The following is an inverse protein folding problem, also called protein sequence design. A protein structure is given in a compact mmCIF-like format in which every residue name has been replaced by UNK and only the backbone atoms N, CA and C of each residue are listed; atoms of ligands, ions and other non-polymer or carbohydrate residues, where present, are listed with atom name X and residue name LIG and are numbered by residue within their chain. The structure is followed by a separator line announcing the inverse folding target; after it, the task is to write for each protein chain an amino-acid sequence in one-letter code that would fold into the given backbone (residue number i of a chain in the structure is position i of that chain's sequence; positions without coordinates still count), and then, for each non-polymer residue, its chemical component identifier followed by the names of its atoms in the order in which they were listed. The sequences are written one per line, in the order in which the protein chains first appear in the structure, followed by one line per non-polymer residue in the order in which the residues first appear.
data_IF_390527104514
#
_entry.id   IF_390527104514
#
_cell.length_a   1.000
_cell.length_b   1.000
_cell.length_c   1.000
_cell.angle_alpha   90.00
_cell.angle_beta   90.00
_cell.angle_gamma   90.00
#
_symmetry.space_group_name_H-M   'P 1'
#
loop_
_entity.id
_entity.type
_entity.pdbx_description
1 polymer ?
#
# COMPACT_ATOMS: atom_id res chain seq x y z
N UNK A 1 13.58 2.61 -12.07
CA UNK A 1 14.05 2.32 -10.85
C UNK A 1 13.56 0.97 -10.73
N UNK A 2 14.76 -0.26 -10.04
CA UNK A 2 14.14 -1.22 -9.50
C UNK A 2 13.37 -0.78 -7.49
N UNK A 3 12.80 -1.30 -7.35
CA UNK A 3 12.41 -1.67 -5.80
C UNK A 3 12.29 -3.03 -5.52
N UNK A 4 12.69 -3.78 -4.47
CA UNK A 4 12.09 -4.46 -3.52
C UNK A 4 11.66 -4.98 -2.40
N UNK A 5 10.64 -5.70 -1.52
CA UNK A 5 10.03 -5.67 -0.39
C UNK A 5 11.02 -5.82 0.50
N UNK A 6 11.26 -5.55 1.61
CA UNK A 6 12.11 -5.89 2.66
C UNK A 6 11.23 -6.01 3.57
N UNK A 7 10.40 -5.65 4.58
CA UNK A 7 9.61 -5.58 5.18
C UNK A 7 8.01 -5.79 4.99
N UNK A 8 7.19 -6.73 5.52
CA UNK A 8 5.53 -6.54 5.57
C UNK A 8 5.06 -6.60 6.93
N UNK A 9 4.09 -5.56 7.28
CA UNK A 9 3.30 -5.82 8.57
C UNK A 9 2.01 -5.96 8.08
N UNK A 10 0.99 -6.26 8.54
CA UNK A 10 -0.51 -6.56 8.69
C UNK A 10 -0.85 -6.81 9.55
N UNK A 11 -2.11 -6.15 9.77
CA UNK A 11 -2.76 -5.49 10.89
C UNK A 11 -3.74 -5.08 10.66
N UNK A 12 -5.06 -5.88 10.39
CA UNK A 12 -6.15 -5.66 10.42
C UNK A 12 -6.97 -5.86 11.73
N UNK A 13 -7.60 -4.20 11.47
CA UNK A 13 -8.89 -3.68 12.53
C UNK A 13 -9.67 -3.20 12.44
N UNK A 14 -10.69 -3.57 13.35
CA UNK A 14 -11.74 -2.19 13.38
C UNK A 14 -11.48 -1.26 13.70
N UNK A 15 -11.81 0.01 12.89
CA UNK A 15 -11.75 1.26 12.85
C UNK A 15 -12.87 2.10 12.15
N UNK A 16 -13.20 3.01 13.12
CA UNK A 16 -14.14 4.13 13.32
C UNK A 16 -14.44 4.45 11.65
N UNK A 17 -15.61 4.91 11.10
CA UNK A 17 -15.80 5.35 10.09
C UNK A 17 -16.55 6.48 10.04
N UNK A 18 -16.72 7.52 8.88
CA UNK A 18 -17.52 8.57 8.92
C UNK A 18 -17.12 9.31 9.69
N UNK A 19 -17.67 10.41 9.14
CA UNK A 19 -17.58 12.13 9.55
C UNK A 19 -18.39 13.00 10.53
N UNK A 20 -18.97 12.64 10.98
CA UNK A 20 -20.82 13.16 11.22
C UNK A 20 -20.71 12.16 12.56
N UNK A 21 -21.00 12.84 13.90
CA UNK A 21 -21.46 12.46 15.41
C UNK A 21 -22.74 11.38 15.42
N UNK A 22 -23.38 11.07 14.23
CA UNK A 22 -24.45 10.36 14.01
C UNK A 22 -24.08 9.40 12.37
N UNK A 23 -23.49 9.50 12.48
CA UNK A 23 -23.05 9.00 11.19
C UNK A 23 -21.55 7.65 11.32
N UNK A 24 -21.83 7.44 12.25
CA UNK A 24 -20.14 6.68 12.73
C UNK A 24 -20.84 5.67 12.37
N UNK A 25 -19.72 4.88 11.82
CA UNK A 25 -19.81 3.13 11.64
C UNK A 25 -18.70 2.42 11.81
N UNK A 26 -17.95 1.30 11.67
CA UNK A 26 -17.28 0.74 12.00
C UNK A 26 -17.20 0.06 10.90
N UNK A 27 -15.43 -0.18 9.75
CA UNK A 27 -15.03 -1.18 9.15
C UNK A 27 -13.79 -1.83 9.54
N UNK A 28 -13.27 -3.40 8.84
CA UNK A 28 -12.23 -3.78 8.78
C UNK A 28 -11.11 -2.91 8.23
N UNK A 29 -10.16 -3.04 8.48
CA UNK A 29 -9.40 -1.72 7.93
C UNK A 29 -8.20 -2.73 7.96
N UNK A 30 -7.20 -2.48 7.26
CA UNK A 30 -5.47 -3.25 6.95
C UNK A 30 -4.79 -1.68 7.09
N UNK A 31 -4.86 -1.93 8.43
CA UNK A 31 -3.47 -1.07 9.11
C UNK A 31 -1.81 -0.97 9.07
N UNK A 32 -1.73 -2.15 8.10
CA UNK A 32 -0.35 -2.28 8.11
C UNK A 32 0.81 -1.72 7.69
N UNK A 33 1.72 -1.89 7.55
CA UNK A 33 2.46 -1.44 6.19
C UNK A 33 3.56 -2.14 5.59
N UNK A 34 4.25 -1.80 4.29
CA UNK A 34 5.07 -2.27 3.63
C UNK A 34 6.26 -1.70 3.33
N UNK A 35 7.39 -1.96 3.55
CA UNK A 35 8.78 -1.15 3.14
C UNK A 35 9.14 -1.65 2.10
N UNK A 36 9.20 -0.67 1.11
CA UNK A 36 10.26 -1.36 0.15
C UNK A 36 11.53 -0.17 0.11
N UNK A 37 12.67 -0.66 -0.57
CA UNK A 37 14.31 -0.85 -0.72
C UNK A 37 14.24 0.10 -2.14
N UNK A 38 15.16 1.02 -2.72
CA UNK A 38 15.54 1.24 -4.03
C UNK A 38 16.96 1.06 -4.19
N UNK A 39 17.36 1.13 -5.34
CA UNK A 39 18.57 0.66 -5.69
C UNK A 39 19.70 1.21 -5.10
N UNK A 40 19.27 2.09 -4.53
CA UNK A 40 20.10 3.31 -3.63
C UNK A 40 20.31 2.66 -2.42
N UNK A 41 19.45 1.75 -1.97
CA UNK A 41 19.37 1.39 -0.55
C UNK A 41 18.62 2.52 0.30
N UNK A 42 17.95 3.24 -0.27
CA UNK A 42 16.67 3.61 0.37
C UNK A 42 15.48 3.21 0.90
N UNK A 43 15.44 3.50 2.25
CA UNK A 43 13.97 2.57 2.76
C UNK A 43 12.89 3.21 2.81
N UNK A 44 11.54 2.86 1.91
CA UNK A 44 10.61 3.68 2.41
C UNK A 44 9.35 2.63 2.78
N UNK A 45 8.70 2.76 3.85
CA UNK A 45 7.59 2.56 4.55
C UNK A 45 6.63 3.12 4.19
N UNK A 46 5.64 2.43 3.65
CA UNK A 46 4.36 2.86 3.07
C UNK A 46 3.29 2.23 3.68
N UNK A 47 2.66 2.95 4.61
CA UNK A 47 0.71 2.60 5.09
C UNK A 47 0.55 1.68 4.12
N UNK A 48 -0.43 0.81 4.69
CA UNK A 48 -1.22 0.27 3.44
C UNK A 48 -3.36 0.78 3.42
N UNK A 49 -2.85 1.53 4.09
CA UNK A 49 -4.69 2.52 4.46
C UNK A 49 -3.77 4.04 4.32
N UNK A 50 -4.79 4.75 3.80
CA UNK A 50 -5.07 5.96 3.52
C UNK A 50 -6.45 6.48 3.96
N UNK A 51 -6.88 7.31 5.01
CA UNK A 51 -7.60 8.22 5.48
C UNK A 51 -8.54 9.17 4.57
N UNK A 52 -9.76 9.01 3.71
CA UNK A 52 -10.09 9.66 2.87
C UNK A 52 -11.66 10.09 3.21
N UNK A 53 -12.27 11.19 4.09
CA UNK A 53 -13.14 12.04 4.39
C UNK A 53 -14.14 11.31 4.62
N UNK A 54 -13.99 10.42 6.21
CA UNK A 54 -15.00 9.37 6.69
C UNK A 54 -14.85 8.07 6.06
N UNK A 55 -13.75 7.56 5.75
CA UNK A 55 -13.78 6.03 4.66
C UNK A 55 -12.09 5.85 4.88
N UNK A 56 -11.62 4.40 4.69
CA UNK A 56 -10.43 4.14 4.23
C UNK A 56 -10.14 3.46 3.24
N UNK A 57 -9.14 4.31 2.60
CA UNK A 57 -9.12 3.41 0.91
C UNK A 57 -7.63 2.47 1.54
N UNK A 58 -7.94 0.88 1.52
CA UNK A 58 -7.04 0.33 1.64
C UNK A 58 -6.59 -0.60 0.62
N UNK A 59 -5.52 -0.54 0.85
CA UNK A 59 -4.29 -1.98 -0.23
C UNK A 59 -4.31 -3.04 0.27
N UNK A 60 -4.72 -3.83 -0.35
CA UNK A 60 -4.59 -5.77 -0.22
C UNK A 60 -3.62 -6.35 -1.23
N UNK A 61 -2.71 -6.69 -0.48
CA UNK A 61 -1.90 -7.35 -1.23
C UNK A 61 -1.75 -9.32 -0.87
N UNK A 62 -2.58 -9.63 -1.87
CA UNK A 62 -2.64 -11.36 -1.50
C UNK A 62 -1.63 -12.10 -1.25
N UNK A 63 -1.02 -12.03 -1.89
CA UNK A 63 0.56 -12.99 -1.70
C UNK A 63 1.66 -11.82 -2.05
N UNK A 64 1.88 -11.19 -0.51
CA UNK A 64 3.38 -10.27 -0.95
C UNK A 64 4.55 -11.03 -1.21
N UNK A 65 4.44 -12.33 -1.42
CA UNK A 65 5.97 -12.86 -1.79
C UNK A 65 5.75 -12.68 -3.34
N UNK A 66 4.77 -12.82 -3.78
CA UNK A 66 4.40 -12.95 -5.36
C UNK A 66 4.50 -11.86 -5.93
N UNK A 67 3.99 -10.54 -5.45
CA UNK A 67 4.38 -9.31 -5.47
C UNK A 67 5.61 -8.66 -5.51
N UNK A 68 6.06 -9.08 -4.70
CA UNK A 68 7.77 -8.80 -4.46
C UNK A 68 8.21 -9.64 -5.51
N UNK A 69 8.34 -10.28 -6.14
CA UNK A 69 9.23 -11.12 -6.67
C UNK A 69 8.61 -10.36 -8.46
N UNK A 70 7.52 -10.11 -8.32
CA UNK A 70 7.29 -9.23 -9.62
C UNK A 70 7.57 -7.86 -9.73
N UNK A 71 7.00 -7.16 -8.94
CA UNK A 71 8.03 -5.93 -8.50
C UNK A 71 9.85 -5.77 -8.85
N UNK A 72 10.28 -6.91 -8.64
CA UNK A 72 12.22 -6.88 -9.08
C UNK A 72 12.18 -7.13 -10.51
N UNK A 73 11.13 -7.54 -11.46
CA UNK A 73 11.44 -7.88 -12.69
C UNK A 73 10.76 -6.19 -13.71
N UNK A 74 10.11 -5.30 -12.70
CA UNK A 74 9.74 -4.44 -13.18
C UNK A 74 10.45 -2.93 -13.03
N UNK A 75 10.79 -2.01 -14.39
CA UNK A 75 10.99 -0.70 -13.76
C UNK A 75 9.81 -0.14 -14.09
N UNK A 76 9.77 0.52 -12.56
CA UNK A 76 8.65 1.50 -12.04
C UNK A 76 9.24 2.84 -12.23
N UNK A 77 8.56 4.35 -11.76
CA UNK A 77 8.51 5.44 -11.59
C UNK A 77 9.38 5.72 -9.73
N UNK A 78 10.38 6.07 -9.91
CA UNK A 78 11.01 6.83 -8.21
C UNK A 78 9.84 7.29 -7.49
N UNK A 79 9.83 7.31 -6.21
CA UNK A 79 9.49 7.71 -5.44
C UNK A 79 10.33 8.89 -4.99
N UNK A 80 9.07 10.28 -4.97
CA UNK A 80 9.57 11.26 -5.28
C UNK A 80 9.77 12.18 -3.79
N UNK A 81 9.62 13.60 -4.04
CA UNK A 81 8.95 14.27 -2.52
C UNK A 81 7.69 14.98 -2.79
N UNK A 82 7.39 14.99 -3.99
CA UNK A 82 6.26 15.20 -4.61
C UNK A 82 5.11 13.90 -4.90
N UNK A 83 5.44 12.90 -4.75
CA UNK A 83 5.19 11.60 -4.70
C UNK A 83 4.20 11.43 -4.07
N UNK A 84 3.13 10.92 -3.93
CA UNK A 84 2.20 10.43 -2.89
C UNK A 84 2.46 8.45 -3.10
N UNK A 85 3.23 8.21 -2.18
CA UNK A 85 3.62 6.85 -1.63
C UNK A 85 2.73 6.32 -1.62
N UNK A 86 1.39 6.24 -1.01
CA UNK A 86 0.51 5.31 -0.84
C UNK A 86 -0.16 5.02 -2.55
N UNK A 87 -0.54 6.32 -3.21
CA UNK A 87 -1.13 6.37 -4.30
C UNK A 87 -0.03 5.38 -5.48
N UNK A 88 1.16 5.55 -5.43
CA UNK A 88 2.33 4.60 -6.24
C UNK A 88 2.31 3.43 -6.44
N UNK A 89 2.01 3.08 -4.38
CA UNK A 89 1.86 1.72 -4.00
C UNK A 89 0.83 1.38 -4.67
N UNK A 90 -0.66 1.72 -4.80
CA UNK A 90 -1.67 1.17 -5.41
C UNK A 90 -1.83 0.76 -6.32
N UNK A 91 -1.27 1.80 -7.41
CA UNK A 91 -1.22 1.65 -8.87
C UNK A 91 -0.24 0.35 -8.88
N UNK A 92 0.76 0.29 -8.57
CA UNK A 92 1.48 -0.99 -8.53
C UNK A 92 0.64 -2.26 -8.57
N UNK A 93 0.29 -2.01 -7.33
CA UNK A 93 -0.56 -3.98 -6.78
C UNK A 93 -1.69 -4.08 -7.54
N UNK A 94 -2.73 -2.88 -8.48
CA UNK A 94 -3.34 -2.65 -9.20
C UNK A 94 -3.02 -3.73 -10.58
N UNK A 95 -1.90 -2.74 -10.52
CA UNK A 95 -0.79 -3.66 -12.25
C UNK A 95 -0.62 -5.18 -11.99
N UNK A 96 -0.41 -5.36 -10.54
CA UNK A 96 0.03 -6.80 -10.57
C UNK A 96 -1.39 -7.77 -10.49
N UNK A 97 -2.12 -7.36 -9.63
CA UNK A 97 -3.67 -7.77 -9.84
C UNK A 97 -3.91 -7.93 -11.15
N UNK A 98 -4.36 -7.28 -12.13
CA UNK A 98 -4.38 -7.27 -13.63
C UNK A 98 -3.78 -8.14 -14.65
N UNK A 99 -2.02 -8.16 -14.49
CA UNK A 99 -1.57 -9.20 -14.96
C UNK A 99 -1.68 -11.12 -14.51
N UNK A 100 -2.00 -11.05 -12.85
CA UNK A 100 -2.84 -12.47 -12.62
C UNK A 100 -4.17 -12.58 -12.92
N UNK A 101 -4.75 -12.11 -13.94
CA UNK A 101 -6.18 -12.32 -14.25
C UNK A 101 -5.89 -12.87 -15.25
#
# INVERSE_FOLDING_TARGET
MKYKVTEYFSDVREEQTGTCELCYGTALVESGSITVEDENGTETEIPLTDWNWGDFDTIYIDNVVNFSAWLQEKEVEPIAEETNDWSWLNELVEKYDEEQK
#
